data_IF_426408299316
#
_entry.id   IF_426408299316
#
_cell.length_a   1.000
_cell.length_b   1.000
_cell.length_c   1.000
_cell.angle_alpha   90.00
_cell.angle_beta   90.00
_cell.angle_gamma   90.00
#
_symmetry.space_group_name_H-M   'P 1'
#
loop_
_entity.id
_entity.type
_entity.pdbx_description
1 polymer ?
#
# COMPACT_ATOMS: atom_id res chain seq x y z
N UNK A 1 -5.04 15.74 -15.72
CA UNK A 1 -3.74 15.12 -15.22
C UNK A 1 -4.31 14.51 -14.00
N UNK A 2 -5.49 14.23 -13.43
CA UNK A 2 -6.50 13.38 -12.29
C UNK A 2 -6.77 12.52 -13.12
N UNK A 3 -7.51 12.54 -13.85
CA UNK A 3 -8.31 11.78 -14.84
C UNK A 3 -7.59 10.66 -15.93
N UNK A 4 -6.50 10.93 -16.21
CA UNK A 4 -5.74 10.17 -16.64
C UNK A 4 -5.06 8.81 -15.47
N UNK A 5 -4.89 8.92 -14.05
CA UNK A 5 -4.44 8.01 -13.37
C UNK A 5 -5.18 7.47 -12.99
N UNK A 6 -6.85 7.49 -12.87
CA UNK A 6 -7.68 6.78 -12.13
C UNK A 6 -8.30 5.77 -13.80
N UNK A 7 -8.32 6.30 -14.99
CA UNK A 7 -8.45 5.36 -16.16
C UNK A 7 -7.04 4.29 -16.03
N UNK A 8 -6.06 4.39 -16.04
CA UNK A 8 -5.18 3.35 -15.71
C UNK A 8 -5.42 2.58 -14.51
N UNK A 9 -5.93 2.92 -12.96
CA UNK A 9 -6.45 1.65 -12.38
C UNK A 9 -7.96 0.97 -12.62
N UNK A 10 -8.66 1.23 -12.99
CA UNK A 10 -9.75 0.69 -13.42
C UNK A 10 -10.18 0.26 -14.83
N UNK A 11 -9.09 0.56 -15.71
CA UNK A 11 -9.25 0.32 -17.12
C UNK A 11 -8.35 -1.24 -17.37
N UNK A 12 -9.70 -2.71 -17.40
CA UNK A 12 -9.35 -3.45 -18.45
C UNK A 12 -8.28 -4.45 -18.36
N UNK A 13 -8.03 -6.23 -17.91
CA UNK A 13 -7.14 -6.68 -18.31
C UNK A 13 -6.12 -6.24 -19.16
N UNK A 14 -4.95 -6.69 -18.05
CA UNK A 14 -3.42 -7.26 -19.07
C UNK A 14 -2.70 -6.16 -19.29
N UNK A 15 -2.26 -4.94 -18.48
CA UNK A 15 -1.18 -4.53 -18.60
C UNK A 15 -0.15 -4.44 -17.30
N UNK A 16 0.15 -5.34 -17.11
CA UNK A 16 1.24 -5.69 -15.50
C UNK A 16 2.54 -4.03 -16.10
N UNK A 17 2.59 -3.35 -17.20
CA UNK A 17 3.00 -2.48 -17.72
C UNK A 17 3.48 -0.98 -17.21
N UNK A 18 2.25 -0.81 -16.59
CA UNK A 18 2.09 0.83 -16.27
C UNK A 18 2.01 1.06 -15.14
N UNK A 19 2.18 0.28 -14.18
CA UNK A 19 1.81 0.28 -12.80
C UNK A 19 3.45 1.18 -12.14
N UNK A 20 4.40 1.32 -12.83
CA UNK A 20 5.75 2.23 -12.74
C UNK A 20 5.56 3.80 -12.99
N UNK A 21 4.38 3.51 -14.08
CA UNK A 21 3.87 5.20 -14.64
C UNK A 21 2.74 5.81 -13.96
N UNK A 22 1.68 4.41 -13.64
CA UNK A 22 0.87 5.03 -12.53
C UNK A 22 1.44 5.76 -11.06
N UNK A 23 2.49 4.92 -10.68
CA UNK A 23 2.82 5.39 -9.44
C UNK A 23 3.62 6.65 -9.50
N UNK A 24 4.52 7.03 -10.38
CA UNK A 24 4.87 8.14 -10.70
C UNK A 24 4.11 9.63 -10.96
N UNK A 25 3.05 9.09 -11.63
CA UNK A 25 1.85 9.96 -11.81
C UNK A 25 1.22 10.33 -10.44
N UNK A 26 0.96 9.48 -9.64
CA UNK A 26 0.67 9.67 -8.37
C UNK A 26 1.34 10.08 -7.34
N UNK A 27 2.82 10.50 -8.03
CA UNK A 27 3.54 10.59 -6.95
C UNK A 27 3.59 12.54 -6.81
N UNK A 28 3.50 12.27 -8.70
CA UNK A 28 3.76 13.88 -9.17
C UNK A 28 2.03 14.53 -8.50
N UNK A 29 1.16 14.01 -8.33
CA UNK A 29 -0.31 14.28 -7.89
C UNK A 29 -0.05 14.45 -5.97
N UNK A 30 0.78 13.45 -5.67
CA UNK A 30 0.62 13.47 -4.14
C UNK A 30 1.73 14.71 -3.65
N UNK A 31 2.82 15.09 -4.60
CA UNK A 31 3.29 16.34 -4.68
C UNK A 31 2.53 17.67 -4.49
N UNK A 32 1.92 17.74 -5.56
CA UNK A 32 0.44 18.61 -5.28
C UNK A 32 -0.68 18.88 -4.48
N UNK A 33 -0.31 18.07 -3.29
CA UNK A 33 -1.25 17.82 -1.61
C UNK A 33 -2.40 17.05 -2.32
N UNK A 34 -2.56 16.42 -3.39
CA UNK A 34 -3.23 15.72 -3.79
C UNK A 34 -3.77 14.44 -2.70
N UNK A 35 -4.73 14.63 -1.97
CA UNK A 35 -4.92 13.64 -0.95
C UNK A 35 -5.61 12.36 -1.88
N UNK A 36 -6.21 11.88 -2.73
CA UNK A 36 -6.77 10.43 -2.81
C UNK A 36 -5.47 9.95 -4.30
N UNK A 37 -4.45 11.35 -4.66
CA UNK A 37 -3.08 10.07 -4.71
C UNK A 37 -2.18 9.76 -4.00
N UNK A 38 -2.00 10.45 -2.87
CA UNK A 38 -1.53 9.84 -1.74
C UNK A 38 -2.04 8.55 -1.06
N UNK A 39 -3.90 8.45 -0.90
CA UNK A 39 -4.28 6.93 -0.79
C UNK A 39 -3.89 5.97 -1.57
N UNK A 40 -4.23 6.61 -3.08
CA UNK A 40 -3.84 5.17 -3.61
C UNK A 40 -2.60 4.96 -4.14
N UNK A 41 -1.36 5.47 -4.15
CA UNK A 41 -0.45 5.45 -3.51
C UNK A 41 -0.48 4.36 -2.21
N UNK A 42 -1.05 4.71 -1.36
CA UNK A 42 -0.82 3.80 -0.43
C UNK A 42 -1.16 2.79 -0.39
N UNK A 43 -2.38 2.34 -1.40
CA UNK A 43 -3.11 1.16 -1.93
C UNK A 43 -2.21 0.27 -2.10
N UNK A 44 -1.28 0.84 -3.58
CA UNK A 44 -0.43 0.21 -4.59
C UNK A 44 0.90 -0.52 -3.98
N UNK A 45 1.13 0.10 -2.70
CA UNK A 45 2.48 -0.07 -1.50
C UNK A 45 1.86 -1.98 -0.86
N UNK A 46 0.47 -1.61 -0.33
CA UNK A 46 -0.85 -2.53 0.36
C UNK A 46 -0.51 -3.35 -0.40
N UNK A 47 -0.99 -3.44 -1.57
CA UNK A 47 -1.41 -4.99 -2.53
C UNK A 47 -0.41 -4.79 -3.12
N UNK A 48 0.36 -4.63 -3.29
CA UNK A 48 1.78 -4.94 -4.57
C UNK A 48 0.94 -5.02 -5.57
N UNK A 49 0.34 -3.68 -6.39
CA UNK A 49 0.23 -4.09 -7.51
C UNK A 49 0.78 -3.40 -8.57
N UNK A 50 1.49 -4.53 -9.28
CA UNK A 50 2.97 -3.94 -10.41
C UNK A 50 4.14 -3.14 -9.17
N UNK A 51 4.12 -3.39 -7.94
CA UNK A 51 5.41 -3.24 -7.06
C UNK A 51 5.47 -4.49 -6.10
N UNK A 52 6.55 -4.57 -5.69
CA UNK A 52 6.47 -5.47 -4.65
C UNK A 52 5.70 -4.88 -3.44
N UNK A 53 4.59 -5.59 -2.25
CA UNK A 53 4.02 -5.36 -1.22
C UNK A 53 5.40 -4.62 0.16
N UNK A 54 4.42 -3.14 0.22
CA UNK A 54 5.77 -2.55 1.40
C UNK A 54 4.64 -1.97 2.65
N UNK A 55 4.45 -2.82 3.62
CA UNK A 55 3.42 -1.81 4.25
C UNK A 55 3.96 -1.08 5.04
N UNK A 56 5.41 -0.68 5.12
CA UNK A 56 5.68 0.26 5.48
C UNK A 56 5.38 1.71 5.29
N UNK A 57 6.20 1.85 3.26
CA UNK A 57 5.85 2.71 3.01
C UNK A 57 4.23 2.57 2.63
N UNK A 58 3.39 1.98 2.22
CA UNK A 58 2.01 2.05 2.77
C UNK A 58 1.33 2.71 3.65
N UNK A 59 1.87 2.68 4.84
CA UNK A 59 1.43 3.17 6.42
C UNK A 59 2.12 4.99 6.01
N UNK A 60 3.45 5.02 5.61
CA UNK A 60 3.60 6.37 5.27
C UNK A 60 2.93 7.04 4.57
N UNK A 61 2.32 6.51 3.33
CA UNK A 61 1.56 7.68 2.50
C UNK A 61 0.22 7.66 3.30
N UNK A 62 -0.20 6.76 3.86
CA UNK A 62 -1.80 7.27 4.43
C UNK A 62 -1.34 8.06 5.65
N UNK A 63 0.10 8.00 6.47
CA UNK A 63 0.02 8.95 7.75
C UNK A 63 -0.04 10.48 7.11
N UNK A 64 0.55 10.28 5.62
CA UNK A 64 0.81 12.10 5.09
C UNK A 64 -0.32 12.11 4.52
N UNK A 65 -2.04 11.55 4.17
CA UNK A 65 -3.03 11.67 3.63
C UNK A 65 -3.73 12.17 5.04
N UNK A 66 -2.97 11.47 6.12
CA UNK A 66 -3.92 11.95 7.68
C UNK A 66 -3.68 12.93 7.81
N UNK A 67 -2.41 13.26 7.65
CA UNK A 67 -1.33 14.72 8.04
C UNK A 67 -2.46 16.15 7.38
N UNK A 68 -2.82 15.68 5.71
CA UNK A 68 -3.33 16.70 5.14
C UNK A 68 -5.09 16.49 5.37
N UNK A 69 -5.55 15.79 6.31
CA UNK A 69 -6.72 15.98 6.82
C UNK A 69 -8.03 15.06 6.63
N UNK A 70 -7.33 13.98 5.52
CA UNK A 70 -7.63 12.77 4.92
C UNK A 70 -8.28 12.13 6.16
N UNK A 71 -9.44 11.67 6.14
CA UNK A 71 -10.39 10.70 7.23
C UNK A 71 -10.22 9.39 6.72
N UNK A 72 -9.73 9.22 5.53
CA UNK A 72 -9.70 7.70 4.88
C UNK A 72 -8.20 7.10 5.41
N UNK A 73 -7.00 8.34 5.03
CA UNK A 73 -5.78 8.17 5.31
C UNK A 73 -5.55 7.43 6.97
N UNK A 74 -6.61 8.13 7.56
CA UNK A 74 -6.34 7.60 8.98
C UNK A 74 -6.46 5.95 9.47
N UNK A 75 -7.50 6.15 8.93
CA UNK A 75 -8.26 4.64 8.95
C UNK A 75 -7.66 3.59 8.17
N UNK A 76 -6.93 3.72 6.88
CA UNK A 76 -6.28 3.16 5.76
C UNK A 76 -5.04 3.24 6.64
N UNK A 77 -4.52 3.85 7.62
CA UNK A 77 -3.40 3.94 7.79
C UNK A 77 -3.21 2.56 9.19
N UNK A 78 -4.56 3.04 9.86
CA UNK A 78 -4.26 2.18 11.27
C UNK A 78 -4.87 0.60 10.63
N UNK A 79 -5.74 0.32 9.73
CA UNK A 79 -5.43 -1.09 9.24
C UNK A 79 -4.19 -1.60 8.68
N UNK A 80 -3.53 -0.66 8.27
CA UNK A 80 -2.03 -1.36 7.65
C UNK A 80 -1.04 -1.53 9.01
N UNK A 81 -1.53 -0.85 9.91
CA UNK A 81 -0.46 -1.10 11.00
C UNK A 81 -1.07 -2.15 11.62
N UNK A 82 -1.96 -2.54 12.11
CA UNK A 82 -3.01 -3.77 12.38
C UNK A 82 -2.08 -5.04 11.53
N UNK A 83 -2.39 -5.10 10.18
CA UNK A 83 -1.97 -5.99 9.59
C UNK A 83 -0.35 -6.09 9.43
N UNK A 84 0.30 -5.16 9.83
CA UNK A 84 1.72 -5.48 10.40
C UNK A 84 2.18 -6.21 11.72
N UNK A 85 1.65 -5.74 12.65
CA UNK A 85 1.10 -6.22 13.21
C UNK A 85 0.72 -8.46 13.85
N UNK A 86 -0.39 -8.36 12.90
CA UNK A 86 -0.59 -9.28 12.49
C UNK A 86 0.29 -10.78 11.55
N UNK A 87 0.63 -9.45 10.62
CA UNK A 87 1.84 -10.38 9.98
C UNK A 87 2.84 -11.01 10.75
N UNK A 88 3.74 -10.02 11.82
CA UNK A 88 4.62 -10.59 12.81
C UNK A 88 4.76 -11.46 13.47
N UNK A 89 3.00 -11.35 13.85
CA UNK A 89 2.37 -12.29 14.74
C UNK A 89 2.18 -14.01 14.10
N UNK A 90 2.16 -14.01 13.05
CA UNK A 90 1.49 -14.93 12.00
C UNK A 90 3.22 -16.05 12.05
N UNK A 91 4.03 -14.76 11.86
CA UNK A 91 5.79 -15.16 10.71
C UNK A 91 6.52 -15.95 12.73
N UNK A 92 6.18 -15.37 13.40
CA UNK A 92 6.57 -16.06 14.73
C UNK A 92 6.29 -17.25 15.19
N UNK A 93 4.36 -17.17 15.01
CA UNK A 93 3.76 -18.23 15.18
C UNK A 93 4.57 -19.51 13.79
N UNK A 94 4.85 -19.49 12.94
CA UNK A 94 4.88 -20.38 11.92
C UNK A 94 6.70 -21.02 12.18
N UNK A 95 7.72 -19.58 13.07
CA UNK A 95 8.73 -20.73 13.46
C UNK A 95 8.61 -21.39 14.23
N UNK A 96 7.96 -20.85 15.22
CA UNK A 96 7.58 -22.25 16.52
C UNK A 96 7.56 -23.53 16.17
N UNK A 97 6.15 -23.33 15.18
CA UNK A 97 5.92 -24.53 14.49
C UNK A 97 7.09 -25.78 14.01
N UNK A 98 7.74 -24.40 13.34
CA UNK A 98 8.65 -25.25 12.04
C UNK A 98 10.15 -25.55 13.13
N UNK A 99 10.42 -25.20 14.32
CA UNK A 99 11.13 -25.61 15.12
C UNK A 99 10.52 -26.98 15.67
N UNK A 100 9.45 -26.64 15.97
CA UNK A 100 9.09 -28.19 17.08
C UNK A 100 9.02 -29.09 16.24
N UNK A 101 8.92 -28.79 14.90
CA UNK A 101 8.81 -30.38 14.04
C UNK A 101 10.23 -30.50 13.05
N UNK A 102 11.20 -30.04 13.61
CA UNK A 102 12.85 -30.11 13.38
C UNK A 102 13.76 -30.99 14.59
N UNK A 103 12.77 -30.79 15.61
CA UNK A 103 13.30 -31.62 16.77
C UNK A 103 12.71 -32.82 17.40
N UNK A 104 12.01 -33.59 16.39
CA UNK A 104 11.14 -34.94 16.14
C UNK A 104 12.21 -36.05 15.06
#
# INVERSE_FOLDING_TARGET
QFQAGKILLRGTHGQKKNAAEALQLLYKAAKNKHEPAMLQLGECYHHGDGIGVNLEDAERWYAMAAAAGNRDGVTLRNIVHEQMAAAKVVEVGKRAVLAAQKER
#
